data_IF_592260265089
#
_entry.id   IF_592260265089
#
_cell.length_a   1.000
_cell.length_b   1.000
_cell.length_c   1.000
_cell.angle_alpha   90.00
_cell.angle_beta   90.00
_cell.angle_gamma   90.00
#
_symmetry.space_group_name_H-M   'P 1'
#
loop_
_entity.id
_entity.type
_entity.pdbx_description
1 polymer ?
#
# COMPACT_ATOMS: atom_id res chain seq x y z
N UNK A 1 14.44 19.73 26.90
CA UNK A 1 12.93 19.38 26.65
C UNK A 1 12.67 19.82 25.56
N UNK A 2 12.78 18.89 24.07
CA UNK A 2 12.66 18.93 23.11
C UNK A 2 10.81 19.47 22.99
N UNK A 3 9.95 20.61 23.13
CA UNK A 3 8.75 20.81 22.11
C UNK A 3 8.74 19.91 21.08
N UNK A 4 8.03 18.98 21.14
CA UNK A 4 7.84 18.48 19.74
C UNK A 4 7.26 18.99 19.13
N UNK A 5 6.79 19.34 17.84
CA UNK A 5 6.51 20.22 16.62
C UNK A 5 5.54 19.71 16.06
N UNK A 6 4.10 20.34 16.78
CA UNK A 6 3.02 19.40 16.17
C UNK A 6 2.94 19.64 14.45
N UNK A 7 2.52 18.09 14.09
CA UNK A 7 2.07 18.43 12.47
C UNK A 7 1.16 19.40 12.12
N UNK A 8 1.51 20.06 10.99
CA UNK A 8 0.30 21.28 10.99
C UNK A 8 -0.41 20.17 9.67
N UNK A 9 -1.88 20.72 10.07
CA UNK A 9 -2.75 20.11 8.92
C UNK A 9 -3.25 21.01 8.14
N UNK A 10 -2.86 20.94 6.66
CA UNK A 10 -2.76 22.21 6.04
C UNK A 10 -4.50 21.55 4.76
N UNK A 11 -4.57 22.86 4.58
CA UNK A 11 -6.11 22.70 3.55
C UNK A 11 -5.54 22.47 1.85
N UNK A 12 -6.64 21.72 1.24
CA UNK A 12 -6.06 21.18 -0.04
C UNK A 12 -6.89 23.05 -0.73
N UNK A 13 -6.58 24.30 -0.30
CA UNK A 13 -6.79 25.68 -1.24
C UNK A 13 -5.29 26.01 -1.48
N UNK A 14 -5.23 27.03 -2.10
CA UNK A 14 -3.93 27.70 -2.52
C UNK A 14 -3.18 27.82 -1.36
N UNK A 15 -3.57 28.12 0.05
CA UNK A 15 -2.57 28.93 0.73
C UNK A 15 -2.15 27.43 1.37
N UNK A 16 -2.56 26.26 1.60
CA UNK A 16 -2.27 25.06 2.11
C UNK A 16 -1.18 24.40 1.06
N UNK A 17 -1.51 24.27 -0.29
CA UNK A 17 -0.82 24.19 -1.02
C UNK A 17 0.84 24.98 -1.61
N UNK A 18 0.80 26.45 -1.14
CA UNK A 18 1.88 26.84 -0.74
C UNK A 18 2.90 26.71 0.21
N UNK A 19 1.86 26.43 1.04
CA UNK A 19 3.07 26.08 2.63
C UNK A 19 3.62 24.70 2.36
N UNK A 20 3.00 23.61 1.59
CA UNK A 20 3.17 22.47 1.95
C UNK A 20 4.48 22.59 0.35
N UNK A 21 4.48 23.32 -0.58
CA UNK A 21 5.75 23.85 -1.72
C UNK A 21 6.99 24.08 -0.58
N UNK A 22 6.54 25.29 0.27
CA UNK A 22 8.00 26.05 0.96
C UNK A 22 8.07 24.82 2.19
N UNK A 23 7.43 24.39 2.92
CA UNK A 23 7.66 23.13 3.59
C UNK A 23 8.71 21.91 2.67
N UNK A 24 8.02 21.19 1.82
CA UNK A 24 8.92 20.90 1.30
C UNK A 24 10.53 21.01 0.00
N UNK A 25 10.31 22.28 -0.67
CA UNK A 25 11.55 23.22 -0.76
C UNK A 25 12.86 23.23 0.26
N UNK A 26 12.36 23.40 2.16
CA UNK A 26 12.96 23.79 2.57
C UNK A 26 13.50 22.17 3.14
N UNK A 27 13.48 20.98 2.37
CA UNK A 27 13.62 19.47 2.36
C UNK A 27 13.17 18.72 3.72
N UNK A 28 11.59 19.64 4.52
CA UNK A 28 10.76 19.05 5.19
C UNK A 28 10.16 17.70 4.59
N UNK A 29 9.64 17.11 5.50
CA UNK A 29 8.37 16.06 5.10
C UNK A 29 6.92 16.20 5.02
N UNK A 30 6.07 16.21 3.87
CA UNK A 30 4.93 16.20 4.15
C UNK A 30 3.90 14.96 3.40
N UNK A 31 3.15 15.01 4.49
CA UNK A 31 1.65 13.89 3.89
C UNK A 31 1.16 14.14 3.21
N UNK A 32 1.04 13.70 1.60
CA UNK A 32 0.36 14.33 0.63
C UNK A 32 -0.57 13.32 0.43
N UNK A 33 -2.24 13.44 -0.04
CA UNK A 33 -2.95 12.93 -0.99
C UNK A 33 -2.73 12.10 -1.80
N UNK A 34 -3.46 10.87 -2.42
CA UNK A 34 -2.92 10.04 -3.58
C UNK A 34 -4.28 9.73 -3.93
N UNK A 35 -4.57 9.05 -5.01
CA UNK A 35 -5.60 8.34 -5.23
C UNK A 35 -5.61 6.62 -4.63
N UNK A 36 -4.40 6.43 -4.47
CA UNK A 36 -4.07 5.16 -3.68
C UNK A 36 -4.49 5.46 -2.07
N UNK A 37 -3.10 5.61 -1.61
CA UNK A 37 -2.96 5.70 -0.29
C UNK A 37 -2.41 7.18 -0.01
N UNK A 38 -2.05 7.49 1.46
CA UNK A 38 -1.37 9.02 1.64
C UNK A 38 0.31 8.69 1.44
N UNK A 39 0.90 9.73 0.52
CA UNK A 39 2.34 9.37 0.68
C UNK A 39 3.06 10.48 1.64
N UNK A 40 4.16 9.94 2.18
CA UNK A 40 5.13 11.22 2.99
C UNK A 40 5.50 10.99 2.47
N UNK A 41 6.44 12.40 1.38
CA UNK A 41 6.53 12.94 0.76
C UNK A 41 7.52 13.68 0.83
N UNK A 42 9.52 13.63 0.25
CA UNK A 42 10.06 14.72 0.25
C UNK A 42 10.61 14.71 -1.22
N UNK A 43 11.64 16.07 -1.12
CA UNK A 43 12.13 16.10 -2.60
C UNK A 43 13.48 14.79 -3.32
N UNK A 44 12.42 14.08 -4.29
CA UNK A 44 13.65 12.83 -4.65
C UNK A 44 15.03 13.08 -4.97
N UNK A 45 15.44 14.58 -4.99
CA UNK A 45 16.45 14.98 -5.83
C UNK A 45 17.51 14.90 -4.92
N UNK A 46 16.85 14.95 -3.30
CA UNK A 46 17.53 15.73 -2.10
C UNK A 46 17.80 14.27 -1.19
N UNK A 47 18.87 13.61 -1.05
CA UNK A 47 19.49 13.07 0.28
C UNK A 47 19.04 12.81 1.41
N UNK A 48 19.24 14.07 2.03
CA UNK A 48 18.92 14.64 3.60
C UNK A 48 17.55 14.20 3.19
N UNK A 49 16.55 15.17 3.08
CA UNK A 49 15.21 14.98 2.93
C UNK A 49 14.59 13.64 2.32
N UNK A 50 15.10 12.93 1.39
CA UNK A 50 14.85 11.66 1.69
C UNK A 50 15.14 10.44 2.64
N UNK A 51 16.50 10.87 3.32
CA UNK A 51 16.88 10.20 4.43
C UNK A 51 15.30 10.65 5.97
N UNK A 52 14.83 12.04 6.02
CA UNK A 52 13.95 12.51 6.73
C UNK A 52 13.16 11.19 6.69
N UNK A 53 12.41 10.79 5.51
CA UNK A 53 11.16 10.01 5.36
C UNK A 53 11.24 8.62 5.92
N UNK A 54 12.93 7.82 5.90
CA UNK A 54 13.25 6.77 6.60
C UNK A 54 13.28 7.20 8.63
N UNK A 55 13.58 8.13 8.73
CA UNK A 55 13.44 8.45 10.23
C UNK A 55 12.39 8.85 11.09
N UNK A 56 11.39 9.08 10.10
CA UNK A 56 10.20 9.84 10.28
C UNK A 56 9.55 8.55 10.57
N UNK A 57 9.02 7.51 9.38
CA UNK A 57 8.63 6.07 9.30
C UNK A 57 9.21 5.27 10.78
N UNK A 58 10.62 4.94 11.04
CA UNK A 58 11.38 4.21 11.87
C UNK A 58 11.47 2.95 10.30
N UNK A 59 11.38 3.26 9.39
CA UNK A 59 11.69 2.28 7.76
C UNK A 59 13.25 2.29 7.96
N UNK A 60 13.58 0.77 7.50
CA UNK A 60 14.24 0.32 7.38
C UNK A 60 15.21 0.76 5.98
N UNK A 61 16.46 1.18 6.16
CA UNK A 61 17.00 1.72 4.96
C UNK A 61 17.45 0.50 3.70
N UNK A 62 16.83 -0.49 3.47
CA UNK A 62 17.07 -1.76 2.47
C UNK A 62 15.31 -1.57 2.03
N UNK A 63 14.16 -0.96 2.28
CA UNK A 63 13.24 -0.70 1.61
C UNK A 63 13.40 0.43 1.01
N UNK A 64 13.00 0.38 -0.60
CA UNK A 64 13.15 1.44 -1.51
C UNK A 64 11.88 2.30 -1.51
N UNK A 65 11.99 3.70 -2.09
CA UNK A 65 11.25 4.85 -2.38
C UNK A 65 10.61 4.75 -3.79
N UNK A 66 9.24 4.90 -3.56
CA UNK A 66 8.95 4.87 -5.41
C UNK A 66 8.81 6.70 -5.66
N UNK A 67 9.19 7.28 -6.57
CA UNK A 67 9.29 8.65 -7.10
C UNK A 67 7.82 8.94 -7.94
N UNK A 68 7.38 10.38 -7.26
CA UNK A 68 6.17 10.72 -8.03
C UNK A 68 6.13 11.80 -8.66
N UNK A 69 5.71 11.94 -10.07
CA UNK A 69 6.10 12.93 -11.23
C UNK A 69 4.65 13.65 -11.71
N UNK A 70 5.06 14.58 -12.03
CA UNK A 70 4.43 15.61 -12.61
C UNK A 70 3.63 15.15 -14.30
N UNK A 71 2.25 15.49 -14.70
CA UNK A 71 1.67 14.85 -15.60
C UNK A 71 2.64 15.78 -16.48
N UNK A 72 3.27 16.33 -16.76
CA UNK A 72 4.17 17.30 -17.56
C UNK A 72 5.50 16.22 -18.24
N UNK A 73 5.55 15.14 -17.58
CA UNK A 73 6.61 13.68 -17.40
C UNK A 73 5.52 12.45 -17.78
N UNK A 74 4.73 12.53 -19.14
CA UNK A 74 4.23 11.49 -19.33
C UNK A 74 4.88 10.75 -20.67
N UNK A 75 6.34 10.15 -20.67
CA UNK A 75 6.70 9.57 -21.35
C UNK A 75 7.90 8.93 -20.88
N UNK A 76 8.57 8.03 -21.61
CA UNK A 76 9.55 7.34 -21.29
C UNK A 76 10.87 8.82 -21.50
N UNK A 77 10.75 9.72 -22.40
CA UNK A 77 11.91 10.44 -22.87
C UNK A 77 11.86 11.49 -21.81
N UNK A 78 10.48 12.08 -21.40
CA UNK A 78 10.76 12.79 -20.48
C UNK A 78 11.21 12.79 -19.35
N UNK A 79 10.83 11.49 -18.94
CA UNK A 79 11.40 10.67 -17.55
C UNK A 79 12.67 10.69 -17.58
N UNK A 80 13.90 10.47 -18.72
CA UNK A 80 15.05 10.56 -19.03
C UNK A 80 15.08 12.00 -18.99
N UNK A 81 14.92 13.08 -19.46
CA UNK A 81 15.17 14.64 -19.70
C UNK A 81 14.76 15.06 -18.42
N UNK A 82 14.15 14.61 -17.83
CA UNK A 82 14.11 15.09 -16.13
C UNK A 82 15.13 14.46 -15.26
N UNK A 83 15.78 13.86 -15.59
CA UNK A 83 16.75 13.35 -14.96
C UNK A 83 16.83 11.76 -14.20
N UNK A 84 15.07 11.62 -14.36
CA UNK A 84 14.28 10.42 -13.43
C UNK A 84 15.05 8.80 -13.76
N UNK A 85 15.30 8.72 -14.98
CA UNK A 85 15.51 7.54 -15.67
C UNK A 85 17.17 7.38 -16.00
N UNK A 86 18.02 6.68 -16.25
CA UNK A 86 19.04 6.25 -16.89
C UNK A 86 18.78 6.19 -18.68
N UNK A 87 19.31 6.53 -19.90
CA UNK A 87 18.62 5.73 -20.49
C UNK A 87 19.24 4.53 -21.38
N UNK A 88 20.91 4.33 -19.91
CA UNK A 88 21.67 3.14 -20.01
C UNK A 88 20.73 2.12 -19.57
N UNK A 89 20.75 1.00 -20.38
CA UNK A 89 19.61 -0.24 -20.07
C UNK A 89 17.73 -0.26 -20.15
N UNK A 90 17.84 1.11 -20.96
CA UNK A 90 16.10 1.24 -21.88
C UNK A 90 16.31 1.02 -23.24
N UNK A 91 16.60 0.08 -23.56
CA UNK A 91 16.80 -0.63 -25.09
C UNK A 91 15.23 -0.06 -25.53
N UNK A 92 15.17 -0.54 -26.85
CA UNK A 92 13.53 0.09 -27.49
C UNK A 92 12.67 -0.49 -27.09
N UNK A 93 13.12 -2.21 -26.83
CA UNK A 93 11.71 -3.04 -26.41
C UNK A 93 11.39 -2.53 -24.81
N UNK A 94 11.92 -2.00 -23.75
CA UNK A 94 11.78 -1.62 -22.88
C UNK A 94 10.99 0.04 -22.65
N UNK A 95 11.44 0.20 -23.89
CA UNK A 95 11.11 1.78 -24.00
C UNK A 95 9.48 1.70 -24.97
N UNK A 96 9.38 0.95 -25.38
CA UNK A 96 8.35 0.51 -26.25
C UNK A 96 7.00 0.63 -24.97
N UNK A 97 7.84 -0.85 -24.30
CA UNK A 97 6.31 -1.40 -23.24
C UNK A 97 6.22 -0.57 -22.14
N UNK A 98 7.21 0.38 -21.81
CA UNK A 98 7.10 1.61 -20.73
C UNK A 98 5.96 2.91 -21.27
N UNK A 99 6.02 3.01 -22.42
CA UNK A 99 5.54 3.88 -23.25
C UNK A 99 3.86 3.18 -23.50
N UNK A 100 3.85 2.11 -23.77
CA UNK A 100 2.14 1.45 -23.42
C UNK A 100 1.70 1.66 -22.26
N UNK A 101 2.26 1.30 -20.63
CA UNK A 101 1.81 1.40 -19.66
C UNK A 101 1.47 2.50 -19.63
N UNK A 102 2.27 3.41 -19.41
CA UNK A 102 2.06 5.22 -19.12
C UNK A 102 0.93 5.65 -19.89
N UNK A 103 0.73 5.50 -21.43
CA UNK A 103 -0.21 5.74 -22.31
C UNK A 103 -1.50 4.90 -21.51
N UNK A 104 -1.50 3.86 -20.90
CA UNK A 104 -2.97 3.29 -20.44
C UNK A 104 -3.24 3.60 -18.89
N UNK A 105 -2.44 4.10 -18.30
CA UNK A 105 -2.53 3.70 -17.28
C UNK A 105 -1.85 5.17 -16.08
N UNK A 106 -1.33 6.04 -16.56
CA UNK A 106 -0.75 7.13 -16.12
C UNK A 106 -1.30 8.48 -16.46
N UNK A 107 -1.80 9.38 -15.49
CA UNK A 107 -1.86 9.36 -14.43
C UNK A 107 -3.02 8.12 -13.77
N UNK A 108 -1.99 7.39 -12.61
CA UNK A 108 -2.76 6.29 -12.33
C UNK A 108 -2.31 5.56 -10.98
N UNK A 109 -2.80 4.42 -10.23
CA UNK A 109 -2.13 3.70 -9.45
C UNK A 109 -1.23 2.34 -10.11
N UNK A 110 0.02 2.82 -11.00
CA UNK A 110 0.72 2.14 -11.49
C UNK A 110 2.20 2.54 -11.52
N UNK A 111 2.68 2.03 -10.54
CA UNK A 111 4.44 1.90 -10.82
C UNK A 111 5.15 0.98 -11.77
N UNK A 112 6.21 2.06 -12.40
CA UNK A 112 7.16 1.14 -13.04
C UNK A 112 8.18 1.58 -12.50
N UNK A 113 9.20 0.56 -12.56
CA UNK A 113 10.25 -0.23 -11.98
C UNK A 113 11.15 -0.43 -13.33
N UNK A 114 12.42 0.72 -13.63
CA UNK A 114 13.32 0.93 -14.46
C UNK A 114 14.69 1.75 -14.04
N UNK A 115 15.75 1.44 -15.03
CA UNK A 115 16.84 1.99 -14.02
C UNK A 115 17.26 3.25 -13.84
N UNK A 116 17.44 3.64 -12.84
CA UNK A 116 17.82 5.23 -12.53
C UNK A 116 18.15 5.68 -12.93
N UNK A 117 18.94 7.16 -13.11
CA UNK A 117 19.50 8.33 -13.17
C UNK A 117 20.30 8.55 -11.80
N UNK A 118 21.59 9.03 -12.36
CA UNK A 118 22.59 9.21 -11.00
C UNK A 118 22.32 10.57 -10.17
N UNK A 119 20.84 10.95 -10.98
CA UNK A 119 20.31 12.22 -10.17
C UNK A 119 19.35 11.79 -8.41
N UNK A 120 19.21 10.80 -8.71
CA UNK A 120 18.23 9.54 -7.86
C UNK A 120 19.45 9.43 -6.99
N UNK A 121 19.56 9.61 -5.59
CA UNK A 121 20.41 9.42 -4.61
C UNK A 121 20.06 7.98 -4.28
N UNK A 122 20.75 7.12 -3.78
CA UNK A 122 21.00 6.02 -3.46
C UNK A 122 19.97 5.85 -2.16
N UNK A 123 19.97 6.31 -1.10
CA UNK A 123 18.78 6.65 -0.06
C UNK A 123 17.54 5.98 -0.39
N UNK A 124 17.22 6.73 -1.44
CA UNK A 124 16.29 6.68 -2.56
C UNK A 124 15.52 5.30 -3.10
N UNK A 125 16.37 4.41 -3.22
CA UNK A 125 16.30 3.33 -3.88
C UNK A 125 17.21 2.24 -3.35
N UNK A 126 17.60 2.35 -2.14
CA UNK A 126 17.84 1.28 -1.31
C UNK A 126 19.44 1.31 -1.58
N UNK A 127 20.24 1.78 -2.73
CA UNK A 127 21.43 1.51 -3.28
C UNK A 127 20.95 0.30 -4.82
N UNK A 128 19.74 0.28 -4.63
CA UNK A 128 19.44 0.18 -6.18
C UNK A 128 19.72 0.18 -7.78
N UNK A 129 20.36 -0.13 -8.42
CA UNK A 129 19.66 0.23 -9.69
C UNK A 129 19.01 0.81 -10.56
N UNK A 130 18.00 0.77 -9.75
CA UNK A 130 16.40 0.84 -10.35
C UNK A 130 16.08 1.90 -9.52
N UNK A 131 14.88 2.74 -10.06
CA UNK A 131 14.09 3.22 -9.21
C UNK A 131 12.18 2.95 -9.53
N UNK A 132 11.40 2.97 -8.84
CA UNK A 132 10.00 2.98 -8.93
C UNK A 132 9.73 4.36 -9.33
N UNK A 133 8.89 4.41 -10.37
CA UNK A 133 8.32 5.93 -10.48
C UNK A 133 6.85 5.64 -11.19
N UNK A 134 6.31 6.87 -10.28
CA UNK A 134 4.41 7.20 -10.64
C UNK A 134 3.76 8.09 -11.18
N UNK A 135 2.99 7.95 -11.63
CA UNK A 135 2.69 9.58 -11.66
C UNK A 135 0.75 9.12 -10.95
N UNK A 136 0.78 10.10 -9.80
CA UNK A 136 -0.48 9.76 -9.01
C UNK A 136 -1.64 10.71 -9.84
N UNK A 137 -2.95 9.84 -9.89
CA UNK A 137 -3.87 10.40 -10.09
C UNK A 137 -4.65 11.07 -9.15
N UNK A 138 -3.88 12.18 -8.64
CA UNK A 138 -4.70 13.15 -7.51
C UNK A 138 -4.55 14.28 -7.89
N UNK A 139 -5.49 15.45 -8.15
CA UNK A 139 -5.46 16.49 -8.52
C UNK A 139 -4.39 17.88 -7.62
N UNK A 140 -5.19 17.30 -6.09
CA UNK A 140 -3.97 18.45 -5.42
C UNK A 140 -2.56 18.18 -5.46
N UNK A 141 -1.95 16.82 -5.69
CA UNK A 141 -0.75 16.18 -6.40
C UNK A 141 -0.12 16.84 -6.65
N UNK A 142 -1.10 16.40 -8.36
CA UNK A 142 -0.37 17.25 -9.25
C UNK A 142 -0.34 18.20 -9.46
N UNK A 143 -0.86 19.27 -8.90
CA UNK A 143 -0.67 20.85 -8.78
C UNK A 143 0.37 21.28 -8.28
N UNK A 144 0.73 20.44 -6.76
CA UNK A 144 1.51 20.13 -5.84
C UNK A 144 2.79 20.18 -6.88
N UNK A 145 3.06 18.84 -7.73
CA UNK A 145 4.22 18.18 -8.48
C UNK A 145 4.50 19.44 -9.32
N UNK A 146 3.53 19.88 -10.13
CA UNK A 146 4.02 20.62 -11.12
C UNK A 146 4.25 21.95 -10.61
N UNK A 147 3.56 22.61 -9.50
CA UNK A 147 4.14 23.88 -9.28
C UNK A 147 5.30 24.03 -8.21
N UNK A 148 5.90 22.65 -7.43
CA UNK A 148 7.07 22.67 -7.29
C UNK A 148 8.59 21.65 -8.24
N UNK A 149 8.10 21.52 -9.10
CA UNK A 149 8.75 21.59 -10.38
C UNK A 149 10.00 20.24 -10.11
N UNK A 150 9.79 19.61 -8.93
CA UNK A 150 11.06 18.56 -8.65
C UNK A 150 9.98 17.12 -8.40
N UNK A 151 10.71 16.13 -8.71
CA UNK A 151 9.77 14.71 -8.22
C UNK A 151 10.12 14.40 -6.63
N UNK A 152 8.97 13.65 -6.24
CA UNK A 152 8.92 13.68 -4.56
C UNK A 152 9.05 11.83 -4.83
N UNK A 153 9.88 11.95 -3.42
CA UNK A 153 9.51 10.44 -3.23
C UNK A 153 8.57 10.39 -2.25
N UNK A 154 7.58 9.11 -2.71
CA UNK A 154 6.54 9.09 -1.85
C UNK A 154 6.18 7.79 -1.12
N UNK A 155 6.70 7.06 -0.02
CA UNK A 155 5.72 5.82 -0.05
C UNK A 155 4.73 6.39 1.37
N UNK A 156 3.85 5.21 1.59
CA UNK A 156 2.88 4.99 2.79
C UNK A 156 3.40 5.89 3.44
N UNK A 157 2.36 7.21 3.72
CA UNK A 157 2.46 7.61 5.12
C UNK A 157 2.13 7.45 6.69
N UNK A 158 2.45 5.90 6.79
CA UNK A 158 2.23 5.10 8.01
C UNK A 158 3.85 4.77 8.63
N UNK A 159 3.82 4.23 10.02
CA UNK A 159 4.86 3.75 10.29
C UNK A 159 4.86 2.50 9.45
N UNK A 160 6.81 2.48 9.43
CA UNK A 160 6.83 1.09 8.92
C UNK A 160 6.15 -0.10 9.43
N UNK A 161 5.81 -0.84 8.38
CA UNK A 161 4.81 -2.21 8.96
C UNK A 161 3.44 -1.98 9.28
N UNK A 162 3.17 -0.69 9.44
CA UNK A 162 1.73 -0.47 9.85
C UNK A 162 0.86 -0.79 8.69
N UNK A 163 -0.73 -0.39 9.37
CA UNK A 163 -2.20 -0.21 7.85
C UNK A 163 -1.42 0.98 7.25
N UNK A 164 -1.46 0.96 5.91
CA UNK A 164 -1.03 2.00 5.07
C UNK A 164 -2.69 3.08 5.34
N UNK A 165 -2.09 4.43 5.20
CA UNK A 165 -3.08 5.57 5.73
C UNK A 165 -4.13 6.00 4.36
N UNK A 166 -5.59 6.02 4.37
CA UNK A 166 -6.36 6.75 3.39
C UNK A 166 -6.78 7.71 3.56
N UNK A 167 -7.02 8.38 4.84
CA UNK A 167 -7.26 10.03 5.14
C UNK A 167 -6.12 11.06 5.71
N UNK A 168 -6.37 11.80 5.68
CA UNK A 168 -5.19 12.51 6.80
C UNK A 168 -4.94 12.28 7.94
N UNK A 169 -6.45 11.89 8.63
CA UNK A 169 -6.41 11.85 10.23
C UNK A 169 -5.46 10.10 9.95
N UNK A 170 -5.45 9.81 9.69
CA UNK A 170 -4.57 7.69 9.41
C UNK A 170 -3.20 9.13 9.32
N UNK A 171 -2.75 9.31 8.69
CA UNK A 171 -1.11 9.98 8.49
C UNK A 171 -0.71 10.84 9.96
N UNK A 172 -1.91 11.83 10.38
CA UNK A 172 -1.42 12.17 11.85
C UNK A 172 -1.64 11.20 12.97
N UNK A 173 -2.93 10.45 13.00
CA UNK A 173 -2.42 9.18 14.07
C UNK A 173 -1.12 8.20 13.95
N UNK A 174 -0.27 8.11 13.37
CA UNK A 174 0.60 7.34 12.82
C UNK A 174 2.36 8.45 13.03
N UNK A 175 2.04 9.99 12.53
CA UNK A 175 3.42 10.42 12.57
C UNK A 175 3.20 12.02 12.95
N UNK A 176 2.35 12.57 13.83
CA UNK A 176 2.09 13.47 14.89
C UNK A 176 3.42 13.64 15.03
N UNK A 177 4.26 14.62 14.90
CA UNK A 177 5.35 15.43 15.95
C UNK A 177 6.60 14.72 15.10
N UNK A 178 6.17 14.30 14.26
CA UNK A 178 7.49 13.30 13.52
C UNK A 178 7.63 13.90 11.78
N UNK A 179 6.38 14.83 11.08
CA UNK A 179 6.60 15.53 9.90
C UNK A 179 6.02 16.67 10.33
N UNK A 180 6.26 17.40 9.52
CA UNK A 180 6.11 18.83 9.31
C UNK A 180 4.66 19.22 8.81
N UNK A 181 4.13 18.52 8.67
CA UNK A 181 2.66 18.51 7.89
C UNK A 181 2.42 17.70 7.49
N UNK A 182 0.50 17.81 6.81
CA UNK A 182 0.01 16.68 6.14
C UNK A 182 -0.85 17.65 5.57
N UNK A 183 -1.33 17.62 4.30
CA UNK A 183 -1.89 17.95 3.05
C UNK A 183 -3.11 17.38 3.04
N UNK A 184 -4.12 17.88 3.74
CA UNK A 184 -5.53 17.21 3.40
C UNK A 184 -6.22 17.49 2.28
N UNK A 185 -6.13 15.94 1.17
CA UNK A 185 -7.34 16.28 -0.18
C UNK A 185 -8.46 15.19 -0.19
N UNK A 186 -8.62 14.51 1.26
CA UNK A 186 -10.00 13.97 1.22
C UNK A 186 -9.42 12.46 1.32
N UNK A 187 -10.53 11.12 1.20
CA UNK A 187 -10.23 10.21 1.55
C UNK A 187 -10.02 9.23 -0.14
N UNK A 188 -8.84 8.77 -0.27
CA UNK A 188 -8.11 8.26 -1.05
C UNK A 188 -9.26 7.17 -1.66
N UNK A 189 -9.72 6.95 -3.05
CA UNK A 189 -10.93 6.60 -4.18
C UNK A 189 -10.55 5.18 -4.00
N UNK A 190 -8.77 4.79 -4.16
CA UNK A 190 -8.87 3.52 -4.58
C UNK A 190 -8.31 2.81 -3.44
N UNK A 191 -7.96 3.29 -2.42
CA UNK A 191 -7.61 2.73 -1.08
C UNK A 191 -6.71 1.47 -0.95
N UNK A 192 -6.07 1.19 -1.97
CA UNK A 192 -5.30 0.44 -2.10
C UNK A 192 -3.52 0.85 -2.80
N UNK A 193 -2.80 0.52 -2.90
CA UNK A 193 -1.33 0.95 -3.04
C UNK A 193 -1.22 0.42 -4.63
N UNK A 194 -0.18 1.13 -5.35
CA UNK A 194 -0.07 0.92 -6.90
C UNK A 194 0.03 -0.49 -6.93
N UNK A 195 -0.37 -0.79 -8.09
CA UNK A 195 0.49 -2.13 -8.75
C UNK A 195 1.97 -1.60 -9.38
N UNK A 196 2.80 -2.77 -9.04
CA UNK A 196 4.68 -2.37 -9.08
C UNK A 196 4.72 -3.51 -10.04
N UNK A 197 5.40 -2.74 -11.07
CA UNK A 197 6.27 -3.26 -12.52
C UNK A 197 7.15 -3.16 -12.89
N UNK A 198 8.38 -4.32 -13.10
CA UNK A 198 9.58 -4.22 -13.38
C UNK A 198 9.83 -4.66 -15.15
N UNK A 199 10.54 -3.54 -15.59
CA UNK A 199 10.46 -3.89 -17.26
C UNK A 199 11.80 -4.67 -17.38
N UNK A 200 11.51 -5.95 -17.88
CA UNK A 200 12.34 -7.03 -18.21
C UNK A 200 13.03 -6.41 -19.67
N UNK A 201 14.41 -6.82 -19.73
CA UNK A 201 15.45 -6.61 -20.96
C UNK A 201 14.61 -6.98 -22.43
N UNK A 202 13.75 -7.51 -22.17
CA UNK A 202 13.07 -8.23 -24.06
C UNK A 202 11.43 -7.42 -23.99
N UNK A 203 11.42 -6.48 -23.34
CA UNK A 203 9.69 -5.82 -22.92
C UNK A 203 9.08 -6.46 -22.39
N UNK A 204 8.83 -7.75 -21.71
CA UNK A 204 7.95 -8.14 -20.58
C UNK A 204 8.09 -7.85 -19.67
N UNK A 205 7.43 -7.43 -18.70
CA UNK A 205 6.77 -7.14 -17.55
C UNK A 205 6.80 -8.18 -16.04
N UNK A 206 7.33 -8.17 -14.81
CA UNK A 206 7.11 -8.77 -13.80
C UNK A 206 6.50 -7.82 -13.16
N UNK A 207 5.15 -8.37 -12.11
CA UNK A 207 4.76 -8.19 -11.39
C UNK A 207 5.11 -8.33 -9.78
N UNK A 208 5.72 -7.32 -9.06
CA UNK A 208 6.18 -7.24 -8.39
C UNK A 208 5.45 -6.84 -7.00
N UNK A 209 4.55 -6.69 -7.10
CA UNK A 209 3.53 -6.04 -5.92
C UNK A 209 2.09 -6.03 -6.74
N UNK A 210 0.91 -6.47 -6.44
CA UNK A 210 -0.59 -6.41 -6.95
C UNK A 210 -0.37 -5.08 -6.20
N UNK A 211 -1.66 -4.34 -7.26
CA UNK A 211 -2.44 -3.37 -6.36
C UNK A 211 -3.52 -2.64 -7.08
N UNK A 212 -3.76 -1.49 -6.82
CA UNK A 212 -4.73 -0.85 -7.93
C UNK A 212 -5.43 -1.38 -9.29
N UNK A 213 -4.01 -1.55 -10.16
CA UNK A 213 -4.64 -2.36 -11.14
C UNK A 213 -3.86 -3.96 -11.53
N UNK A 214 -4.88 -4.68 -12.01
CA UNK A 214 -5.45 -6.36 -11.85
C UNK A 214 -3.97 -6.49 -12.91
N UNK A 215 -3.71 -8.15 -13.14
CA UNK A 215 -2.68 -9.04 -13.93
C UNK A 215 -3.69 -8.74 -15.55
N UNK A 216 -4.76 -8.83 -15.34
CA UNK A 216 -5.62 -8.87 -16.77
C UNK A 216 -6.14 -7.47 -17.11
N UNK A 217 -5.78 -6.37 -16.39
CA UNK A 217 -5.60 -5.38 -17.12
C UNK A 217 -4.10 -4.96 -18.17
N UNK A 218 -3.36 -5.34 -17.52
CA UNK A 218 -1.52 -4.86 -17.67
C UNK A 218 -1.54 -5.91 -18.86
N UNK A 219 -2.02 -6.77 -19.02
CA UNK A 219 -1.81 -8.23 -20.06
C UNK A 219 -2.42 -7.64 -21.28
N UNK A 220 -3.65 -7.03 -21.28
CA UNK A 220 -5.19 -6.52 -22.49
C UNK A 220 -3.94 -5.18 -22.70
N UNK A 221 -3.95 -4.46 -22.13
CA UNK A 221 -3.46 -3.15 -22.63
C UNK A 221 -2.02 -3.28 -23.02
N UNK A 222 -0.93 -4.47 -22.81
CA UNK A 222 0.19 -4.43 -23.61
C UNK A 222 -0.24 -5.40 -25.11
N UNK A 223 -1.25 -6.50 -24.68
CA UNK A 223 -1.49 -6.85 -25.85
C UNK A 223 -2.05 -5.70 -27.23
N UNK A 224 -2.72 -4.71 -26.89
CA UNK A 224 -3.76 -3.79 -27.73
C UNK A 224 -2.10 -2.79 -28.02
N UNK A 225 -1.34 -2.77 -26.99
CA UNK A 225 -0.46 -1.74 -27.64
C UNK A 225 0.83 -2.12 -28.86
N UNK A 226 1.27 -3.22 -28.54
CA UNK A 226 2.21 -4.06 -29.11
C UNK A 226 1.72 -5.17 -29.54
N UNK A 227 0.78 -4.89 -30.68
CA UNK A 227 0.68 -6.17 -31.08
C UNK A 227 1.47 -7.19 -31.85
N UNK A 228 1.88 -8.28 -31.63
CA UNK A 228 2.60 -9.46 -32.48
C UNK A 228 3.61 -9.37 -31.62
N UNK A 229 3.71 -8.88 -30.41
CA UNK A 229 4.93 -9.28 -29.73
C UNK A 229 4.04 -10.12 -28.58
N UNK A 230 4.30 -11.53 -28.57
CA UNK A 230 4.70 -12.28 -27.52
C UNK A 230 4.67 -11.72 -25.68
N UNK A 231 4.50 -10.61 -25.10
CA UNK A 231 4.92 -10.54 -24.53
C UNK A 231 4.83 -10.54 -22.94
N UNK A 232 5.28 -11.30 -21.51
CA UNK A 232 5.05 -12.10 -21.15
C UNK A 232 4.89 -11.19 -19.59
N UNK A 233 3.67 -11.27 -19.12
CA UNK A 233 3.29 -10.63 -18.16
C UNK A 233 3.66 -11.84 -16.65
N UNK A 234 4.90 -11.72 -16.02
CA UNK A 234 4.82 -12.64 -15.03
C UNK A 234 4.57 -12.04 -13.55
N UNK A 235 4.43 -12.76 -12.33
CA UNK A 235 3.95 -12.52 -11.33
C UNK A 235 4.64 -12.91 -10.61
N UNK A 236 5.15 -12.40 -9.62
CA UNK A 236 5.92 -12.62 -8.27
C UNK A 236 5.59 -13.35 -7.10
N UNK A 237 5.20 -14.21 -7.07
CA UNK A 237 4.52 -14.68 -5.51
C UNK A 237 5.57 -14.55 -4.10
N UNK A 238 6.84 -14.87 -4.38
CA UNK A 238 7.46 -14.69 -3.32
C UNK A 238 7.34 -13.76 -2.40
N UNK A 239 7.20 -14.59 -1.21
CA UNK A 239 7.44 -13.25 0.30
C UNK A 239 8.81 -13.12 0.72
N UNK A 240 9.29 -11.92 0.78
CA UNK A 240 11.26 -12.09 1.48
C UNK A 240 10.85 -12.11 2.92
N UNK A 241 11.21 -13.37 3.42
CA UNK A 241 11.31 -13.35 5.49
C UNK A 241 12.82 -12.84 5.73
N UNK A 242 12.20 -11.70 6.44
CA UNK A 242 13.12 -11.00 7.28
C UNK A 242 13.62 -11.81 8.27
N UNK A 243 15.08 -12.83 8.75
CA UNK A 243 15.21 -13.14 9.48
C UNK A 243 16.28 -12.43 10.12
N UNK A 244 15.79 -11.55 11.20
CA UNK A 244 17.19 -10.70 11.73
C UNK A 244 18.34 -11.65 11.70
N UNK A 245 19.41 -10.34 11.65
CA UNK A 245 20.82 -10.46 12.11
C UNK A 245 21.78 -10.66 10.74
N UNK A 246 22.48 -9.61 10.30
CA UNK A 246 23.69 -10.26 9.30
C UNK A 246 24.20 -10.86 7.93
N UNK A 247 23.09 -11.74 8.05
CA UNK A 247 23.01 -12.62 6.43
C UNK A 247 21.95 -12.23 5.60
N UNK A 248 22.43 -11.90 4.32
CA UNK A 248 22.43 -11.61 2.65
C UNK A 248 21.24 -10.27 3.25
N UNK A 249 21.38 -9.20 2.78
CA UNK A 249 19.78 -7.87 2.56
C UNK A 249 19.46 -8.44 1.67
N UNK A 250 18.12 -8.98 2.28
CA UNK A 250 16.76 -8.99 1.08
C UNK A 250 16.83 -8.54 0.33
N UNK A 251 16.61 -9.03 -1.67
CA UNK A 251 16.80 -8.70 -2.58
C UNK A 251 15.10 -7.78 -2.37
N UNK A 252 15.26 -7.08 -2.28
CA UNK A 252 13.95 -6.05 -2.25
C UNK A 252 14.14 -5.20 -3.22
N UNK A 253 12.90 -5.27 -3.98
CA UNK A 253 13.18 -4.85 -5.59
C UNK A 253 12.13 -3.56 -5.49
N UNK A 254 11.20 -3.54 -4.75
CA UNK A 254 10.15 -2.64 -4.60
C UNK A 254 9.17 -3.07 -3.10
N UNK A 255 8.97 -1.50 -2.38
CA UNK A 255 7.92 -1.49 -1.21
C UNK A 255 6.99 -2.64 -1.71
N UNK A 256 7.13 -3.23 0.08
CA UNK A 256 5.31 -4.07 0.61
C UNK A 256 5.81 -5.45 -0.04
N UNK A 257 7.03 -5.99 -0.69
CA UNK A 257 7.44 -7.28 -0.44
C UNK A 257 8.14 -8.08 0.41
N UNK A 258 7.86 -7.51 1.50
CA UNK A 258 8.18 -8.22 2.82
C UNK A 258 6.97 -9.03 3.30
N UNK A 259 7.44 -10.28 3.94
CA UNK A 259 5.96 -11.14 4.51
C UNK A 259 5.47 -10.64 5.56
N UNK A 260 5.76 -9.83 6.20
CA UNK A 260 4.90 -8.73 7.24
C UNK A 260 4.80 -7.20 7.06
N UNK A 261 3.80 -6.99 6.62
CA UNK A 261 3.19 -5.67 6.23
C UNK A 261 2.07 -5.61 6.62
N UNK A 262 1.75 -3.94 6.50
CA UNK A 262 0.15 -3.60 7.12
C UNK A 262 -0.80 -4.16 7.69
N UNK A 263 0.55 -4.32 8.90
CA UNK A 263 0.02 -5.22 9.99
C UNK A 263 -0.68 -4.04 11.23
N UNK A 264 -2.35 -4.08 11.59
CA UNK A 264 -2.99 -4.06 12.65
C UNK A 264 -2.09 -4.08 13.68
N UNK A 265 -2.00 -3.22 15.12
CA UNK A 265 -1.42 -3.16 16.52
C UNK A 265 -2.25 -4.59 17.29
N UNK A 266 -3.16 -4.93 16.95
CA UNK A 266 -3.99 -6.49 17.24
C UNK A 266 -3.35 -7.11 16.38
N UNK A 267 -3.81 -8.61 16.76
CA UNK A 267 -3.11 -9.39 15.98
C UNK A 267 -4.42 -9.86 15.29
N UNK A 268 -4.12 -9.77 13.69
CA UNK A 268 -4.76 -10.50 12.79
C UNK A 268 -4.79 -11.89 12.03
N UNK A 269 -5.45 -12.73 12.20
CA UNK A 269 -6.04 -14.15 11.86
C UNK A 269 -6.82 -14.01 10.09
N UNK A 270 -5.58 -14.02 9.60
CA UNK A 270 -6.52 -14.80 8.81
C UNK A 270 -7.01 -15.97 8.21
N UNK A 271 -8.20 -15.95 7.89
CA UNK A 271 -9.30 -17.30 7.17
C UNK A 271 -8.86 -18.31 6.33
N UNK A 272 -8.53 -19.34 6.37
CA UNK A 272 -8.05 -20.30 5.31
C UNK A 272 -9.13 -19.91 4.05
N UNK A 273 -7.88 -19.45 3.14
CA UNK A 273 -8.58 -19.99 1.42
C UNK A 273 -9.64 -20.72 1.28
N UNK A 274 -10.75 -20.73 0.55
CA UNK A 274 -11.81 -21.96 -0.13
C UNK A 274 -12.78 -22.30 1.61
N UNK A 275 -12.47 -21.62 2.78
CA UNK A 275 -13.21 -21.58 3.43
C UNK A 275 -14.51 -21.11 3.30
N UNK A 276 -14.81 -20.62 2.12
CA UNK A 276 -16.24 -19.73 1.96
C UNK A 276 -17.33 -20.08 2.69
N UNK A 277 -17.34 -19.00 3.62
CA UNK A 277 -17.91 -19.15 4.68
C UNK A 277 -19.75 -18.43 4.00
N UNK A 278 -20.22 -19.44 3.16
CA UNK A 278 -21.39 -19.63 3.38
C UNK A 278 -22.33 -19.92 4.49
N UNK A 279 -22.29 -18.77 5.23
CA UNK A 279 -23.19 -18.68 6.67
C UNK A 279 -24.13 -19.64 7.09
N UNK A 280 -24.52 -20.43 5.89
CA UNK A 280 -25.58 -22.04 6.15
C UNK A 280 -24.81 -23.05 7.02
N UNK A 281 -23.22 -23.08 6.84
CA UNK A 281 -22.89 -24.27 7.06
C UNK A 281 -21.20 -24.58 8.03
N UNK A 282 -21.50 -23.78 9.16
CA UNK A 282 -20.23 -23.55 9.97
C UNK A 282 -21.09 -25.16 10.82
N UNK A 283 -20.35 -26.06 10.27
CA UNK A 283 -20.67 -27.17 11.60
C UNK A 283 -19.64 -27.04 12.86
N UNK A 284 -20.79 -27.85 13.59
CA UNK A 284 -19.79 -28.17 15.48
C UNK A 284 -18.76 -27.96 15.29
N UNK A 285 -17.66 -28.84 14.49
CA UNK A 285 -16.42 -28.99 14.98
C UNK A 285 -16.03 -27.95 14.30
N UNK A 286 -16.11 -27.39 13.27
CA UNK A 286 -15.12 -26.15 12.49
C UNK A 286 -15.72 -24.97 13.45
N UNK A 287 -16.79 -24.83 13.95
CA UNK A 287 -16.64 -23.43 14.99
C UNK A 287 -15.86 -24.28 16.36
N UNK A 288 -16.10 -25.30 16.72
CA UNK A 288 -15.14 -25.67 18.18
C UNK A 288 -13.61 -25.33 17.78
N UNK A 289 -12.99 -25.62 16.11
CA UNK A 289 -11.67 -25.38 15.81
C UNK A 289 -11.75 -24.28 15.61
N UNK A 290 -12.35 -23.24 15.37
CA UNK A 290 -12.23 -22.09 15.12
C UNK A 290 -12.28 -21.06 16.85
N UNK A 291 -13.00 -21.81 17.49
CA UNK A 291 -13.01 -20.61 18.49
C UNK A 291 -11.62 -21.18 19.42
N UNK A 292 -10.99 -22.55 19.31
CA UNK A 292 -9.59 -22.65 19.68
C UNK A 292 -8.61 -21.95 19.20
N UNK A 293 -8.65 -21.86 18.23
CA UNK A 293 -7.65 -20.56 17.00
C UNK A 293 -7.64 -19.49 17.69
N UNK A 294 -8.68 -18.61 18.04
CA UNK A 294 -8.88 -17.66 18.66
C UNK A 294 -8.70 -17.20 20.10
N UNK A 295 -9.66 -18.17 20.61
CA UNK A 295 -8.49 -18.39 22.37
C UNK A 295 -7.14 -18.50 22.17
N UNK A 296 -6.50 -19.29 21.63
CA UNK A 296 -5.14 -19.29 21.61
C UNK A 296 -4.31 -17.78 21.08
N UNK A 297 -4.77 -17.06 19.92
CA UNK A 297 -4.47 -15.36 19.81
C UNK A 297 -4.71 -14.79 20.97
N UNK A 298 -5.81 -14.87 21.79
CA UNK A 298 -6.47 -14.30 22.75
C UNK A 298 -6.02 -14.17 23.90
N UNK A 299 -5.38 -15.56 24.23
CA UNK A 299 -4.87 -15.82 25.61
C UNK A 299 -3.54 -15.15 25.48
N UNK A 300 -2.46 -14.88 24.43
CA UNK A 300 -1.41 -14.50 24.65
C UNK A 300 -1.25 -12.91 25.02
N UNK A 301 -2.37 -12.30 24.46
CA UNK A 301 -2.46 -10.94 24.64
C UNK A 301 -2.75 -10.67 26.00
N UNK A 302 -3.72 -11.03 26.72
CA UNK A 302 -3.92 -10.45 28.53
C UNK A 302 -4.58 -11.56 29.07
N UNK A 303 -4.19 -11.64 30.50
CA UNK A 303 -4.99 -12.62 31.49
C UNK A 303 -6.17 -12.65 31.62
N UNK A 304 -6.90 -11.38 31.26
CA UNK A 304 -8.70 -10.94 31.98
C UNK A 304 -9.63 -11.32 30.63
N UNK A 305 -9.54 -11.86 29.65
CA UNK A 305 -9.56 -11.58 28.35
C UNK A 305 -11.12 -12.84 28.26
N UNK A 306 -11.90 -12.98 28.88
CA UNK A 306 -12.82 -14.20 28.18
C UNK A 306 -13.85 -13.41 27.78
N UNK A 307 -14.09 -11.80 28.45
CA UNK A 307 -15.21 -11.02 27.92
C UNK A 307 -14.68 -10.15 26.83
N UNK A 308 -14.06 -9.84 25.83
CA UNK A 308 -13.42 -9.31 24.98
C UNK A 308 -13.78 -9.82 24.11
N UNK A 309 -14.32 -8.46 22.96
CA UNK A 309 -14.97 -8.96 21.46
C UNK A 309 -14.34 -9.66 20.70
N UNK A 310 -14.72 -10.35 19.62
CA UNK A 310 -13.69 -10.24 18.65
C UNK A 310 -14.40 -9.03 17.22
N UNK A 311 -13.22 -8.58 16.56
CA UNK A 311 -13.70 -7.98 15.34
C UNK A 311 -13.79 -8.97 14.11
N UNK A 312 -14.63 -8.88 12.92
CA UNK A 312 -14.30 -9.51 11.79
C UNK A 312 -14.66 -8.91 10.41
N UNK A 313 -14.02 -9.07 10.10
CA UNK A 313 -13.88 -8.41 8.22
C UNK A 313 -13.79 -9.31 7.39
N UNK A 314 -15.31 -8.96 7.05
CA UNK A 314 -15.81 -10.11 5.79
C UNK A 314 -15.72 -9.26 4.44
N UNK A 315 -15.70 -10.11 3.31
CA UNK A 315 -15.99 -8.85 1.95
C UNK A 315 -17.17 -9.05 1.81
N UNK A 316 -18.04 -9.46 2.26
CA UNK A 316 -19.33 -8.73 1.60
C UNK A 316 -20.81 -9.13 1.97
N UNK A 317 -21.92 -8.70 2.03
CA UNK A 317 -23.33 -8.85 2.70
C UNK A 317 -23.15 -8.15 4.03
N UNK A 318 -24.67 -7.91 4.73
CA UNK A 318 -25.16 -7.10 6.23
C UNK A 318 -24.15 -7.71 6.87
N UNK A 319 -23.58 -6.98 7.73
CA UNK A 319 -22.87 -7.10 8.70
C UNK A 319 -23.80 -7.29 10.30
N UNK A 320 -25.15 -6.89 9.96
CA UNK A 320 -25.91 -7.65 11.00
C UNK A 320 -26.48 -9.07 11.01
N UNK A 321 -26.38 -9.73 9.82
CA UNK A 321 -26.67 -10.36 9.73
C UNK A 321 -25.40 -11.87 10.07
N UNK A 322 -24.28 -11.29 9.52
CA UNK A 322 -23.40 -11.95 9.69
C UNK A 322 -22.85 -11.98 11.44
N UNK A 323 -23.16 -10.60 12.14
CA UNK A 323 -22.90 -10.68 13.55
C UNK A 323 -23.74 -11.68 14.07
N UNK A 324 -25.07 -11.76 14.15
CA UNK A 324 -26.19 -12.92 14.53
C UNK A 324 -25.25 -14.54 14.58
N UNK A 325 -25.30 -14.27 13.27
CA UNK A 325 -24.55 -15.58 12.75
C UNK A 325 -23.54 -16.20 13.83
N UNK A 326 -22.30 -15.29 13.90
CA UNK A 326 -21.33 -15.51 13.96
C UNK A 326 -21.14 -15.24 16.40
N UNK A 327 -21.83 -14.81 16.49
CA UNK A 327 -22.13 -14.71 17.83
C UNK A 327 -22.57 -15.99 18.64
N UNK A 328 -23.98 -16.23 17.80
CA UNK A 328 -24.35 -17.86 17.90
C UNK A 328 -23.22 -19.26 17.64
N UNK A 329 -22.41 -18.78 16.50
CA UNK A 329 -21.41 -19.96 16.47
C UNK A 329 -20.15 -20.01 17.51
N UNK A 330 -19.61 -18.49 17.55
CA UNK A 330 -18.68 -19.01 18.51
C UNK A 330 -19.06 -18.29 20.28
N UNK A 331 -20.15 -18.42 20.51
CA UNK A 331 -20.71 -17.80 21.98
C UNK A 331 -20.14 -16.72 22.53
N UNK A 332 -19.73 -15.85 21.90
CA UNK A 332 -19.54 -14.75 22.40
C UNK A 332 -19.36 -13.29 21.12
N UNK A 333 -19.31 -12.30 21.50
CA UNK A 333 -19.66 -10.47 20.72
C UNK A 333 -18.75 -10.60 20.07
N UNK A 334 -19.31 -10.12 18.82
CA UNK A 334 -18.52 -9.86 17.81
C UNK A 334 -18.94 -8.36 17.02
N UNK A 335 -17.77 -7.78 16.43
CA UNK A 335 -18.10 -6.96 15.38
C UNK A 335 -17.79 -6.66 14.24
N UNK A 336 -18.86 -7.26 13.18
CA UNK A 336 -18.44 -7.19 11.97
C UNK A 336 -18.18 -5.57 11.42
N UNK A 337 -17.36 -5.88 9.99
CA UNK A 337 -16.99 -5.07 9.48
C UNK A 337 -17.35 -5.52 7.45
N UNK A 338 -18.31 -5.03 6.98
CA UNK A 338 -18.18 -5.49 5.49
C UNK A 338 -17.26 -4.52 4.27
N UNK A 339 -16.32 -5.27 3.62
CA UNK A 339 -15.94 -4.11 2.77
C UNK A 339 -16.91 -3.90 1.56
N UNK A 340 -17.74 -4.68 1.39
CA UNK A 340 -18.73 -3.96 -0.09
C UNK A 340 -19.74 -4.72 0.29
N UNK A 341 -21.07 -3.87 0.55
CA UNK A 341 -22.61 -4.75 0.90
C UNK A 341 -22.80 -5.22 -0.03
N UNK A 342 -22.53 -5.13 -1.68
CA UNK A 342 -22.75 -5.95 -2.72
C UNK A 342 -21.91 -7.09 -3.19
N UNK A 343 -20.92 -6.88 -2.65
CA UNK A 343 -19.57 -8.03 -3.23
C UNK A 343 -18.65 -7.16 -4.32
N UNK A 344 -18.64 -5.71 -4.48
CA UNK A 344 -17.75 -5.02 -5.19
C UNK A 344 -16.56 -5.13 -5.22
N UNK A 345 -15.71 -5.00 -5.87
CA UNK A 345 -14.20 -5.41 -5.43
C UNK A 345 -13.45 -3.91 -5.36
N UNK A 346 -13.93 -3.06 -6.17
CA UNK A 346 -13.85 -1.89 -6.13
C UNK A 346 -13.74 -1.18 -4.67
N UNK A 347 -14.81 -1.04 -4.04
CA UNK A 347 -15.56 -0.80 -3.11
C UNK A 347 -14.67 -2.02 -1.80
N UNK A 348 -14.78 -2.87 -1.57
CA UNK A 348 -14.22 -3.78 -1.31
C UNK A 348 -12.38 -3.03 -0.72
N UNK A 349 -12.02 -2.86 -2.03
CA UNK A 349 -10.42 -2.46 -2.09
C UNK A 349 -10.89 -1.12 -0.92
N UNK A 350 -11.21 -0.17 -1.15
CA UNK A 350 -10.95 1.24 -1.07
C UNK A 350 -11.56 1.02 0.07
N UNK A 351 -11.90 0.21 1.06
CA UNK A 351 -12.27 0.12 2.31
C UNK A 351 -11.93 -0.89 3.10
N UNK A 352 -10.81 -1.43 2.35
CA UNK A 352 -10.31 -2.13 3.45
C UNK A 352 -8.95 -2.12 4.21
N UNK A 353 -8.36 -0.66 3.86
CA UNK A 353 -7.29 -0.14 5.16
C UNK A 353 -8.24 0.45 5.87
N UNK A 354 -9.40 1.14 6.05
CA UNK A 354 -10.30 2.22 6.73
C UNK A 354 -10.88 0.97 7.58
N UNK A 355 -11.02 0.04 7.57
CA UNK A 355 -12.18 -1.00 7.80
C UNK A 355 -10.86 -1.50 8.97
N UNK A 356 -9.98 -1.39 8.30
CA UNK A 356 -8.78 -2.85 9.49
C UNK A 356 -8.50 -1.51 10.42
N UNK A 357 -8.32 -0.19 10.01
CA UNK A 357 -7.95 0.85 11.12
C UNK A 357 -9.43 0.66 12.21
N UNK A 358 -10.54 0.73 12.01
CA UNK A 358 -11.55 0.94 12.64
C UNK A 358 -11.58 -0.12 13.67
N UNK A 359 -11.40 -1.49 13.65
CA UNK A 359 -11.05 -2.42 14.35
C UNK A 359 -9.91 -2.39 15.05
N UNK A 360 -8.49 -1.68 14.60
CA UNK A 360 -7.31 -1.98 15.23
C UNK A 360 -7.42 -1.47 16.48
N UNK A 361 -8.47 -0.02 16.13
CA UNK A 361 -8.27 1.05 17.23
C UNK A 361 -9.55 1.11 18.31
N UNK A 362 -10.77 0.14 18.01
CA UNK A 362 -11.26 0.02 19.14
C UNK A 362 -10.86 -0.71 19.95
N UNK A 363 -10.84 -0.42 21.54
CA UNK A 363 -10.54 -1.14 22.67
C UNK A 363 -11.51 -2.22 22.90
N UNK A 364 -12.75 -2.50 22.63
CA UNK A 364 -13.13 -3.23 23.16
C UNK A 364 -12.74 -4.55 22.50
N UNK A 365 -12.26 -4.69 21.19
CA UNK A 365 -11.48 -6.00 20.65
C UNK A 365 -10.07 -6.63 20.94
N UNK A 366 -10.20 -7.81 21.33
CA UNK A 366 -8.83 -8.10 21.15
C UNK A 366 -8.10 -8.55 20.27
N UNK A 367 -8.84 -9.24 19.23
CA UNK A 367 -8.32 -9.68 17.80
C UNK A 367 -9.33 -9.35 16.35
N UNK A 368 -8.38 -9.40 15.67
CA UNK A 368 -9.41 -9.08 14.35
C UNK A 368 -9.55 -10.58 13.27
N UNK A 369 -10.11 -11.22 13.08
CA UNK A 369 -10.73 -11.92 12.13
C UNK A 369 -10.32 -11.62 11.00
N UNK A 370 -10.05 -12.10 10.05
CA UNK A 370 -10.27 -11.38 8.11
C UNK A 370 -10.68 -12.53 7.52
N UNK A 371 -11.49 -12.36 6.46
CA UNK A 371 -11.85 -13.76 5.65
C UNK A 371 -11.10 -13.15 3.92
N UNK A 372 -10.29 -14.10 3.74
CA UNK A 372 -9.94 -13.69 2.18
C UNK A 372 -10.98 -13.35 0.92
N UNK A 373 -10.79 -12.50 -0.09
CA UNK A 373 -11.71 -13.10 -1.57
C UNK A 373 -11.21 -14.40 -1.61
N UNK A 374 -12.93 -14.72 -2.03
CA UNK A 374 -13.31 -15.99 -2.98
C UNK A 374 -12.20 -16.44 -3.82
N UNK A 375 -11.89 -15.50 -4.62
CA UNK A 375 -10.74 -15.59 -6.01
C UNK A 375 -10.00 -15.03 -5.33
N UNK A 376 -8.66 -14.95 -6.40
CA UNK A 376 -7.29 -14.58 -6.32
C UNK A 376 -6.95 -14.38 -7.73
N UNK A 377 -8.25 -13.24 -8.51
CA UNK A 377 -7.54 -12.27 -9.84
C UNK A 377 -8.14 -11.11 -9.38
N UNK A 378 -8.24 -10.30 -10.00
CA UNK A 378 -8.37 -8.51 -10.38
C UNK A 378 -8.33 -7.70 -9.18
N UNK A 379 -8.71 -7.76 -8.56
CA UNK A 379 -8.24 -6.53 -7.03
C UNK A 379 -8.66 -7.81 -6.08
N UNK A 380 -9.27 -8.53 -6.20
CA UNK A 380 -9.31 -9.87 -5.02
C UNK A 380 -7.87 -10.19 -4.71
N UNK A 381 -7.17 -9.90 -5.97
CA UNK A 381 -5.56 -10.63 -5.36
C UNK A 381 -5.09 -9.58 -4.75
N UNK A 382 -5.12 -8.34 -4.95
CA UNK A 382 -4.36 -7.12 -4.36
C UNK A 382 -5.07 -7.37 -3.12
N UNK A 383 -6.17 -7.66 -2.71
CA UNK A 383 -6.74 -7.75 -1.30
C UNK A 383 -6.22 -8.83 -0.21
N UNK A 384 -6.18 -9.79 -0.99
CA UNK A 384 -5.51 -11.53 -0.51
C UNK A 384 -4.26 -11.21 -0.03
N UNK A 385 -3.28 -10.50 -1.01
CA UNK A 385 -2.06 -10.20 -0.86
C UNK A 385 -2.04 -8.88 0.81
N UNK A 386 -2.76 -8.26 0.61
CA UNK A 386 -2.24 -7.30 1.94
C UNK A 386 -2.76 -8.22 3.18
N UNK A 387 -3.84 -8.63 3.03
CA UNK A 387 -4.49 -9.44 4.02
C UNK A 387 -3.58 -10.46 4.80
N UNK A 388 -2.61 -11.47 3.54
CA UNK A 388 -1.75 -12.59 3.94
C UNK A 388 -0.81 -11.63 4.36
N UNK A 389 -0.37 -10.83 4.24
CA UNK A 389 0.94 -9.93 5.09
C UNK A 389 0.50 -9.26 6.28
N UNK A 390 -0.70 -8.83 6.30
CA UNK A 390 -1.27 -8.16 7.40
C UNK A 390 -1.28 -9.07 8.64
N UNK A 391 -1.42 -10.29 8.13
CA UNK A 391 -1.36 -11.16 9.30
C UNK A 391 -0.29 -12.00 10.02
N UNK A 392 -0.58 -12.19 11.19
CA UNK A 392 0.95 -12.19 12.11
C UNK A 392 1.59 -13.54 12.12
N UNK A 393 0.68 -14.75 11.55
CA UNK A 393 1.01 -16.14 11.29
C UNK A 393 -0.26 -16.67 10.34
N UNK A 394 0.22 -17.58 9.51
CA UNK A 394 -0.60 -18.27 8.95
C UNK A 394 -1.73 -19.31 10.13
N UNK A 395 -2.85 -19.46 9.63
CA UNK A 395 -3.51 -20.79 9.96
C UNK A 395 -2.98 -22.06 10.81
#
# INVERSE_FOLDING_TARGET
>A
MNSQCKTERLSADAQGLDRAIELLAAGAQVGIPTETVYGLAANAFDASAAAGIFAAKERPSFDPLIVHVPRAWQSCAALIEAGILAPAGLGPARQATMDALIRAFWPGPLTIVAPKSDLIPDVVTSGLPTVGVRMPDHPVTQVLLQRLGKPLAAPSANRFGRISPTTADHVIAELDGRIAAVLDGGRCPVGLESTIVELMPDGSITVLRPGGISVEALQEALAFALPGKALQVHVTRASIKHEGTDALKPSIQAPGQLEQHYAPSKRLLLFPPNTSFQFKKLSPEKAAELRGKIDGAVNHTSPSSAARKIGWLVQSGDPALHTKFLESALGRPVRVISLSAKGDEVEAARNLFAAMRTLDEDQTLSVIVAEPCANDTGLAFAINDRLRRASSRPW
#
